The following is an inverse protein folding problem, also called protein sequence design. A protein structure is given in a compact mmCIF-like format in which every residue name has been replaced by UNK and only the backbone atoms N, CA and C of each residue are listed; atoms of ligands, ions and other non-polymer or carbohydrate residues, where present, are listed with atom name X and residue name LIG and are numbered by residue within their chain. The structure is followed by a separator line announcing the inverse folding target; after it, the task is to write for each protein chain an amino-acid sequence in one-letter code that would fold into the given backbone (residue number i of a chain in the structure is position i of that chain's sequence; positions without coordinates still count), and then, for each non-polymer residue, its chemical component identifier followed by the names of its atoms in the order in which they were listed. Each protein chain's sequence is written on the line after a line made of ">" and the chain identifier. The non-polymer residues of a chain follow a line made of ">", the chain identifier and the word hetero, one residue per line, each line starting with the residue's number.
data_IF_555283603274
#
_entry.id   IF_555283603274
#
_cell.length_a   1.000
_cell.length_b   1.000
_cell.length_c   1.000
_cell.angle_alpha   90.00
_cell.angle_beta   90.00
_cell.angle_gamma   90.00
#
_symmetry.space_group_name_H-M   'P 1'
#
loop_
_entity.id
_entity.type
_entity.pdbx_description
1 polymer ?
#
# COMPACT_ATOMS: atom_id res chain seq x y z
N UNK A 1 58.85 -17.15 16.07
CA UNK A 1 58.77 -15.59 16.70
C UNK A 1 57.61 -15.09 16.36
N UNK A 2 56.72 -14.83 17.22
CA UNK A 2 55.90 -13.65 16.98
C UNK A 2 54.61 -14.11 16.03
N UNK A 3 53.22 -14.46 16.34
CA UNK A 3 52.60 -14.68 17.52
C UNK A 3 51.55 -13.89 17.37
N UNK A 4 49.99 -13.80 17.52
CA UNK A 4 48.76 -13.34 17.38
C UNK A 4 48.25 -12.46 16.65
N UNK A 5 46.89 -12.83 15.72
CA UNK A 5 45.41 -12.93 17.16
C UNK A 5 44.82 -13.61 16.23
N UNK A 6 44.08 -14.86 17.78
CA UNK A 6 42.94 -14.56 18.85
C UNK A 6 41.54 -14.59 17.90
N UNK A 7 41.31 -15.57 18.20
CA UNK A 7 39.69 -16.59 18.31
C UNK A 7 38.71 -15.92 19.44
N UNK A 8 37.55 -15.42 18.69
CA UNK A 8 36.38 -14.91 20.04
C UNK A 8 35.44 -15.18 19.53
N UNK A 9 34.42 -16.56 19.57
CA UNK A 9 34.51 -16.70 21.50
C UNK A 9 32.23 -17.22 21.20
N UNK A 10 32.78 -18.27 21.07
CA UNK A 10 31.27 -19.21 21.27
C UNK A 10 30.20 -18.52 22.89
N UNK A 11 29.03 -18.29 22.14
CA UNK A 11 28.48 -18.21 23.25
C UNK A 11 26.95 -18.27 23.38
N UNK A 12 26.91 -19.55 23.96
CA UNK A 12 25.94 -20.28 24.55
C UNK A 12 24.50 -19.52 25.21
N UNK A 13 23.15 -19.09 24.60
CA UNK A 13 22.14 -19.05 25.41
C UNK A 13 21.04 -20.01 25.42
N UNK A 14 20.93 -21.01 26.25
CA UNK A 14 20.12 -21.37 26.75
C UNK A 14 18.99 -20.51 27.29
N UNK A 15 17.73 -20.78 26.37
CA UNK A 15 16.45 -20.32 27.30
C UNK A 15 15.56 -21.45 27.65
N UNK A 16 15.24 -21.38 29.27
CA UNK A 16 14.26 -22.49 29.66
C UNK A 16 13.10 -22.08 28.75
N UNK A 17 11.97 -23.59 28.43
CA UNK A 17 10.74 -23.57 28.57
C UNK A 17 10.12 -23.35 30.21
N UNK A 18 9.56 -22.68 30.37
CA UNK A 18 8.40 -22.83 31.86
C UNK A 18 7.00 -22.87 31.18
N UNK A 19 6.79 -23.65 31.42
CA UNK A 19 5.30 -24.18 30.98
C UNK A 19 4.12 -23.50 32.64
N UNK A 20 3.21 -23.09 32.18
CA UNK A 20 2.66 -22.26 33.42
C UNK A 20 0.96 -22.00 33.14
N UNK A 21 0.23 -22.81 32.95
CA UNK A 21 -1.50 -23.40 33.21
C UNK A 21 -1.88 -21.94 33.58
N UNK A 22 -3.06 -22.53 32.81
CA UNK A 22 -4.47 -21.62 32.79
C UNK A 22 -5.27 -21.68 33.89
N UNK A 23 -6.54 -21.18 34.44
CA UNK A 23 -7.70 -21.16 35.01
C UNK A 23 -8.66 -21.14 34.08
N UNK A 24 -9.35 -22.06 34.47
CA UNK A 24 -10.87 -22.01 33.46
C UNK A 24 -11.82 -21.85 34.48
N UNK A 25 -12.90 -20.97 34.20
CA UNK A 25 -13.91 -20.81 35.28
C UNK A 25 -14.56 -19.29 35.30
N UNK A 26 -15.71 -19.33 34.81
CA UNK A 26 -17.26 -18.40 34.65
C UNK A 26 -18.36 -18.04 34.30
N UNK A 27 -19.28 -19.49 34.76
CA UNK A 27 -20.21 -19.20 33.99
C UNK A 27 -21.56 -18.52 34.89
N UNK A 28 -22.27 -17.41 34.33
CA UNK A 28 -23.49 -16.77 34.64
C UNK A 28 -24.13 -16.24 34.00
N UNK A 29 -25.57 -16.01 33.62
CA UNK A 29 -26.56 -16.68 33.94
C UNK A 29 -27.63 -15.79 34.50
N UNK A 30 -28.88 -15.12 33.26
CA UNK A 30 -29.62 -14.41 33.89
C UNK A 30 -30.14 -13.62 32.36
N UNK A 31 -31.28 -14.64 31.93
CA UNK A 31 -32.28 -14.28 31.45
C UNK A 31 -33.33 -12.94 30.90
N UNK A 32 -33.88 -13.52 29.88
CA UNK A 32 -34.95 -12.97 29.30
C UNK A 32 -35.73 -11.37 29.58
N UNK A 33 -35.93 -10.74 28.72
CA UNK A 33 -37.58 -10.42 28.35
C UNK A 33 -37.61 -10.31 27.39
N UNK A 34 -38.77 -10.23 26.81
CA UNK A 34 -39.47 -10.27 25.57
C UNK A 34 -40.41 -8.86 25.52
N UNK A 35 -40.41 -8.39 24.50
CA UNK A 35 -41.79 -7.85 23.35
C UNK A 35 -42.06 -6.43 23.39
N UNK A 36 -42.64 -6.80 21.87
CA UNK A 36 -42.92 -5.67 21.29
C UNK A 36 -42.41 -4.18 20.42
N UNK A 37 -42.51 -4.24 19.12
CA UNK A 37 -43.54 -4.00 18.18
C UNK A 37 -43.57 -2.98 17.33
N UNK A 38 -43.41 -2.94 16.24
CA UNK A 38 -43.82 -1.83 15.14
C UNK A 38 -43.25 -2.08 14.20
N UNK A 39 -44.93 -2.34 13.31
CA UNK A 39 -45.00 -2.05 12.12
C UNK A 39 -45.16 -0.84 11.25
N UNK A 40 -44.44 -0.99 9.95
CA UNK A 40 -45.34 0.43 9.26
C UNK A 40 -43.88 0.96 8.52
N UNK A 41 -43.39 1.40 7.16
CA UNK A 41 -44.79 1.03 6.19
C UNK A 41 -44.14 1.31 4.89
N UNK A 42 -44.86 0.60 3.71
CA UNK A 42 -44.63 0.90 2.32
C UNK A 42 -44.77 2.16 1.87
N UNK A 43 -43.75 2.59 0.67
CA UNK A 43 -44.32 3.85 -0.05
C UNK A 43 -44.07 3.16 -1.36
N UNK A 44 -44.58 2.86 -2.11
CA UNK A 44 -45.05 2.76 -3.50
C UNK A 44 -45.15 4.37 -4.49
N UNK A 45 -44.39 4.36 -5.30
CA UNK A 45 -44.92 5.26 -6.30
C UNK A 45 -44.03 5.37 -7.58
N UNK A 46 -44.63 4.94 -8.47
CA UNK A 46 -44.77 4.92 -9.71
C UNK A 46 -44.90 6.33 -10.69
N UNK A 47 -44.26 6.44 -12.01
CA UNK A 47 -44.18 7.32 -12.68
C UNK A 47 -43.79 7.28 -14.07
N UNK A 48 -43.85 7.10 -15.03
CA UNK A 48 -43.23 7.05 -15.98
C UNK A 48 -44.41 8.46 -16.49
N UNK A 49 -43.69 9.11 -17.74
CA UNK A 49 -43.78 8.66 -18.80
C UNK A 49 -42.74 8.67 -20.15
N UNK A 50 -42.19 8.08 -21.06
CA UNK A 50 -41.88 8.08 -22.30
C UNK A 50 -41.66 9.40 -23.40
N UNK A 51 -40.60 9.51 -24.08
CA UNK A 51 -40.27 10.17 -25.15
C UNK A 51 -38.81 9.98 -25.46
N UNK A 52 -38.24 9.64 -27.06
CA UNK A 52 -38.67 9.57 -28.69
C UNK A 52 -37.74 10.15 -28.93
N UNK A 53 -37.26 9.34 -30.31
CA UNK A 53 -36.72 10.12 -31.27
C UNK A 53 -35.54 9.33 -31.47
N UNK A 54 -34.85 8.42 -32.09
CA UNK A 54 -34.33 8.39 -33.70
C UNK A 54 -33.09 9.34 -34.00
N UNK A 55 -32.27 8.40 -34.64
CA UNK A 55 -31.75 8.48 -36.07
C UNK A 55 -29.92 8.76 -36.23
N UNK A 56 -29.81 7.68 -37.07
CA UNK A 56 -28.91 7.50 -37.84
C UNK A 56 -27.10 7.69 -37.23
N UNK A 57 -26.26 6.76 -37.88
CA UNK A 57 -26.15 6.28 -39.19
C UNK A 57 -24.39 6.99 -39.47
N UNK A 58 -23.78 5.49 -39.67
CA UNK A 58 -21.96 6.03 -39.80
C UNK A 58 -21.36 4.68 -39.97
N UNK A 59 -21.49 3.65 -40.95
CA UNK A 59 -20.94 2.78 -41.20
C UNK A 59 -19.34 3.98 -41.57
N UNK A 60 -17.94 3.05 -41.07
CA UNK A 60 -17.00 3.12 -41.34
C UNK A 60 -16.03 1.93 -41.55
N UNK A 61 -16.44 1.67 -42.92
CA UNK A 61 -15.82 0.47 -43.78
C UNK A 61 -13.74 1.08 -44.16
N UNK A 62 -12.77 0.61 -43.89
CA UNK A 62 -11.48 0.75 -44.60
C UNK A 62 -10.22 0.68 -43.83
N UNK A 63 -9.60 -0.20 -44.09
CA UNK A 63 -8.95 -1.00 -45.23
C UNK A 63 -8.12 -2.03 -44.62
N UNK A 64 -8.35 -3.06 -45.86
CA UNK A 64 -7.60 -4.25 -45.64
C UNK A 64 -6.30 -4.00 -46.52
N UNK A 65 -4.97 -3.85 -46.30
CA UNK A 65 -3.59 -3.88 -47.15
C UNK A 65 -3.56 -5.34 -47.32
N UNK A 66 -3.73 -6.20 -48.50
CA UNK A 66 -3.34 -7.03 -48.55
C UNK A 66 -1.81 -6.57 -49.98
N UNK A 67 -0.82 -6.95 -49.47
CA UNK A 67 0.41 -7.13 -50.94
C UNK A 67 0.49 -8.89 -50.59
N UNK A 68 -0.15 -9.13 -51.58
CA UNK A 68 0.63 -10.33 -52.34
C UNK A 68 1.97 -9.48 -53.33
N UNK A 69 2.83 -10.77 -53.30
CA UNK A 69 4.23 -10.30 -54.25
C UNK A 69 4.98 -11.30 -54.09
N UNK A 70 4.50 -12.63 -55.20
CA UNK A 70 5.02 -13.79 -55.38
C UNK A 70 6.21 -14.20 -55.82
N UNK A 71 6.46 -15.63 -55.80
CA UNK A 71 7.23 -16.11 -57.07
C UNK A 71 8.87 -16.14 -56.84
N UNK A 72 9.79 -17.31 -55.69
CA UNK A 72 10.80 -17.67 -55.95
C UNK A 72 10.94 -19.13 -55.22
N UNK A 73 10.84 -19.98 -56.06
CA UNK A 73 10.82 -21.53 -55.48
C UNK A 73 12.78 -21.54 -56.13
N UNK A 74 13.85 -21.30 -55.40
CA UNK A 74 14.30 -21.78 -55.46
C UNK A 74 14.78 -23.07 -54.38
N UNK A 75 15.00 -24.35 -54.63
CA UNK A 75 15.18 -25.72 -54.35
C UNK A 75 17.44 -25.58 -54.27
N UNK A 76 17.62 -25.03 -52.92
CA UNK A 76 19.49 -25.20 -53.40
C UNK A 76 19.79 -25.73 -51.91
N UNK A 77 19.73 -27.13 -51.49
CA UNK A 77 20.88 -28.01 -50.68
C UNK A 77 21.71 -26.94 -50.46
N UNK A 78 21.81 -26.35 -49.59
CA UNK A 78 23.06 -26.11 -48.68
C UNK A 78 23.04 -26.68 -47.33
N UNK A 79 24.26 -27.50 -47.30
CA UNK A 79 24.22 -27.91 -45.98
C UNK A 79 25.20 -26.55 -45.64
N UNK A 80 24.92 -25.76 -44.35
CA UNK A 80 25.79 -24.63 -44.19
C UNK A 80 25.42 -24.95 -42.33
N UNK A 81 26.64 -25.12 -41.83
CA UNK A 81 27.25 -24.85 -40.33
C UNK A 81 26.33 -23.47 -40.27
N UNK A 82 24.82 -23.39 -40.65
CA UNK A 82 24.53 -22.08 -39.73
C UNK A 82 23.95 -21.80 -38.67
N UNK A 83 25.34 -21.03 -37.87
CA UNK A 83 24.29 -20.60 -36.73
C UNK A 83 23.58 -19.76 -37.01
N UNK A 84 22.50 -19.76 -36.38
CA UNK A 84 21.13 -19.18 -36.72
C UNK A 84 21.23 -17.98 -35.52
N UNK A 85 21.55 -17.26 -35.82
CA UNK A 85 21.42 -16.02 -35.06
C UNK A 85 20.55 -15.83 -34.15
N UNK A 86 20.78 -15.23 -33.17
CA UNK A 86 19.30 -15.41 -32.04
C UNK A 86 18.27 -14.20 -32.88
N UNK A 87 17.25 -14.65 -32.47
CA UNK A 87 16.07 -13.84 -33.38
C UNK A 87 15.75 -12.51 -32.07
N UNK A 88 15.70 -11.51 -32.74
CA UNK A 88 15.57 -9.99 -31.81
C UNK A 88 14.27 -10.94 -31.02
N UNK A 89 13.91 -10.43 -29.90
CA UNK A 89 12.78 -10.76 -29.25
C UNK A 89 12.29 -9.81 -27.86
N UNK A 90 10.78 -9.45 -27.17
CA UNK A 90 10.74 -8.57 -26.75
C UNK A 90 9.56 -9.00 -25.68
N UNK A 91 9.35 -9.15 -24.71
CA UNK A 91 8.04 -8.92 -23.60
C UNK A 91 6.98 -8.07 -24.46
N UNK A 92 5.52 -8.30 -24.31
CA UNK A 92 4.99 -7.41 -24.48
C UNK A 92 4.79 -6.59 -23.35
N UNK A 93 4.14 -4.93 -23.78
CA UNK A 93 4.35 -3.77 -23.04
C UNK A 93 3.89 -4.02 -21.60
N UNK A 94 4.55 -4.38 -19.80
CA UNK A 94 4.32 -4.62 -18.90
C UNK A 94 4.06 -5.92 -18.24
N UNK A 95 5.09 -6.52 -19.25
CA UNK A 95 5.66 -8.05 -18.45
C UNK A 95 7.11 -7.90 -18.94
N UNK A 96 7.56 -8.96 -18.35
CA UNK A 96 8.54 -9.48 -17.85
C UNK A 96 9.44 -10.70 -18.33
N UNK A 97 10.53 -10.62 -18.67
CA UNK A 97 11.37 -11.84 -18.99
C UNK A 97 11.00 -12.64 -17.74
N UNK A 98 10.77 -13.75 -17.93
CA UNK A 98 10.75 -14.70 -16.98
C UNK A 98 11.57 -16.66 -17.28
N UNK A 99 11.79 -16.46 -18.05
CA UNK A 99 12.75 -17.18 -18.49
C UNK A 99 12.64 -17.77 -20.25
N UNK A 100 13.79 -18.79 -20.64
CA UNK A 100 13.21 -19.11 -22.40
C UNK A 100 12.84 -20.48 -22.37
N UNK A 101 12.25 -20.88 -23.89
CA UNK A 101 11.37 -22.00 -24.05
C UNK A 101 12.61 -23.04 -24.39
N UNK A 102 12.55 -24.45 -24.43
CA UNK A 102 13.27 -25.11 -25.35
C UNK A 102 13.90 -24.69 -26.46
N UNK A 103 13.11 -23.27 -27.40
CA UNK A 103 13.93 -23.15 -28.57
C UNK A 103 14.41 -21.97 -28.62
N UNK A 104 14.61 -21.62 -26.73
CA UNK A 104 15.20 -20.29 -27.11
C UNK A 104 14.56 -18.75 -27.06
N UNK A 105 13.25 -19.01 -27.43
CA UNK A 105 11.91 -17.82 -27.38
C UNK A 105 11.73 -17.44 -25.84
N UNK A 106 11.85 -16.29 -25.60
CA UNK A 106 11.50 -15.29 -24.45
C UNK A 106 10.20 -16.13 -23.52
N UNK A 107 9.95 -16.07 -22.39
CA UNK A 107 8.84 -15.85 -21.87
C UNK A 107 8.49 -14.82 -21.33
N UNK A 108 7.14 -14.26 -21.09
CA UNK A 108 6.98 -13.25 -20.03
C UNK A 108 6.02 -13.28 -19.40
N UNK A 109 5.56 -12.13 -18.23
CA UNK A 109 4.80 -12.73 -17.51
C UNK A 109 4.52 -11.04 -16.66
N UNK A 110 3.35 -10.97 -16.60
CA UNK A 110 3.47 -9.51 -15.28
C UNK A 110 3.82 -9.83 -13.93
N UNK A 111 4.30 -8.24 -13.30
CA UNK A 111 4.68 -8.60 -12.05
C UNK A 111 3.64 -8.51 -10.75
N UNK A 112 2.11 -8.03 -11.11
CA UNK A 112 1.45 -7.92 -10.20
C UNK A 112 1.07 -8.95 -9.09
N UNK A 113 0.96 -10.40 -8.93
CA UNK A 113 0.50 -11.27 -8.09
C UNK A 113 2.01 -10.80 -7.46
N UNK A 114 3.06 -10.92 -7.53
CA UNK A 114 4.25 -10.85 -6.20
C UNK A 114 4.38 -9.36 -5.98
N UNK A 115 3.96 -8.25 -6.56
CA UNK A 115 3.83 -6.81 -6.22
C UNK A 115 2.56 -6.91 -5.26
N UNK A 116 1.42 -7.33 -5.37
CA UNK A 116 0.21 -7.38 -4.88
C UNK A 116 0.79 -7.87 -2.64
N UNK A 117 1.84 -9.41 -2.99
CA UNK A 117 1.70 -9.99 -1.45
C UNK A 117 3.27 -9.46 -1.06
N UNK A 118 4.03 -8.75 -2.10
CA UNK A 118 4.77 -8.23 -1.70
C UNK A 118 4.14 -7.21 -0.94
N UNK A 119 3.91 -5.79 -1.20
CA UNK A 119 3.23 -4.77 -0.46
C UNK A 119 2.51 -5.06 1.03
N UNK A 120 1.20 -6.36 0.49
CA UNK A 120 0.69 -6.27 1.21
C UNK A 120 1.05 -6.88 2.38
N UNK A 121 2.21 -7.71 2.50
CA UNK A 121 2.73 -8.58 3.94
C UNK A 121 3.87 -7.47 4.68
N UNK A 122 4.67 -6.80 3.69
CA UNK A 122 5.69 -5.70 4.08
C UNK A 122 5.74 -4.40 3.85
N UNK A 123 4.48 -3.97 3.91
CA UNK A 123 4.38 -2.04 4.19
C UNK A 123 3.23 -2.01 4.79
N UNK A 124 3.76 -1.75 6.05
CA UNK A 124 2.97 -1.36 7.53
C UNK A 124 2.63 0.14 7.82
N UNK A 125 1.29 0.52 8.19
CA UNK A 125 0.86 1.63 8.23
C UNK A 125 0.68 2.20 10.07
N UNK A 126 1.84 2.46 10.97
CA UNK A 126 1.90 2.58 11.89
C UNK A 126 0.90 3.71 12.41
N UNK A 127 0.02 3.47 13.72
CA UNK A 127 -0.69 4.25 14.19
C UNK A 127 -1.20 4.76 15.64
N UNK A 128 -0.89 5.85 16.35
CA UNK A 128 -1.18 5.34 17.72
C UNK A 128 -1.05 6.94 17.79
N UNK A 129 -1.48 7.18 19.63
CA UNK A 129 -1.47 8.58 20.23
C UNK A 129 -0.63 8.44 21.44
N UNK A 130 -0.64 10.16 22.14
CA UNK A 130 0.15 10.64 22.79
C UNK A 130 -0.92 11.34 23.78
N UNK A 131 -1.40 11.27 24.92
CA UNK A 131 -2.30 11.96 25.77
C UNK A 131 -1.06 12.79 26.64
N UNK A 132 -1.44 14.37 27.15
CA UNK A 132 -0.59 14.75 28.06
C UNK A 132 0.48 15.44 27.49
N UNK A 133 0.88 15.27 25.73
CA UNK A 133 1.92 15.91 25.05
C UNK A 133 1.70 16.97 23.97
N UNK A 134 1.01 18.34 24.21
CA UNK A 134 0.97 18.54 23.11
C UNK A 134 2.01 18.73 21.75
N UNK A 135 3.13 19.58 22.16
CA UNK A 135 4.15 19.55 21.79
C UNK A 135 5.70 19.32 21.86
N UNK A 136 5.04 17.63 22.24
CA UNK A 136 5.90 16.66 22.65
C UNK A 136 6.83 15.84 21.86
N UNK A 137 8.24 15.72 22.25
CA UNK A 137 8.68 14.60 21.10
C UNK A 137 8.90 13.42 21.19
N UNK A 138 8.18 12.92 22.21
CA UNK A 138 8.30 11.59 22.65
C UNK A 138 7.29 11.17 21.77
N UNK A 139 7.82 8.86 21.54
CA UNK A 139 7.08 8.44 20.91
C UNK A 139 5.48 7.89 21.63
N UNK A 140 4.52 7.39 20.83
CA UNK A 140 3.64 7.48 21.36
C UNK A 140 2.76 6.32 22.39
N UNK A 141 2.07 6.42 23.60
CA UNK A 141 2.27 5.59 24.53
C UNK A 141 0.97 4.57 23.84
N UNK A 142 -0.14 5.00 23.42
CA UNK A 142 -0.38 3.76 22.58
C UNK A 142 -0.44 3.79 21.14
N UNK A 143 -0.42 2.69 20.75
CA UNK A 143 -0.26 2.18 19.08
C UNK A 143 -0.41 0.85 18.39
N UNK A 144 -0.91 0.90 17.54
CA UNK A 144 -0.96 -0.15 16.26
C UNK A 144 -0.37 -0.48 15.02
N UNK A 145 -0.48 -1.34 14.28
CA UNK A 145 0.24 -1.34 12.85
C UNK A 145 -1.11 -2.18 12.16
N UNK A 146 -1.29 -2.02 10.62
CA UNK A 146 -1.86 -2.02 10.01
C UNK A 146 -0.79 -2.42 8.37
N UNK A 147 -1.30 -3.80 8.47
CA UNK A 147 -0.64 -3.78 6.36
C UNK A 147 -2.29 -4.72 5.57
N UNK A 148 -1.38 -4.92 4.26
CA UNK A 148 -2.25 -5.52 3.56
C UNK A 148 -3.22 -6.58 3.95
N UNK A 149 -2.92 -7.42 4.72
CA UNK A 149 -2.83 -8.73 5.04
C UNK A 149 -3.60 -8.91 6.23
N UNK A 150 -3.09 -8.18 7.26
CA UNK A 150 -3.39 -8.10 8.49
C UNK A 150 -3.08 -7.00 9.44
N UNK A 151 -3.92 -6.86 11.12
CA UNK A 151 -3.24 -6.39 11.81
C UNK A 151 -2.54 -6.55 13.13
N UNK A 152 -1.80 -5.62 13.89
CA UNK A 152 -1.43 -6.20 15.18
C UNK A 152 -1.74 -4.74 16.22
N UNK A 153 -2.20 -4.77 17.69
CA UNK A 153 -1.90 -4.43 18.58
C UNK A 153 -0.40 -4.28 19.47
N UNK A 154 0.09 -2.72 19.25
CA UNK A 154 1.07 -2.56 20.04
C UNK A 154 1.02 -2.40 21.13
N UNK A 155 1.54 -1.55 22.21
CA UNK A 155 1.21 -0.96 23.49
C UNK A 155 0.41 -0.32 23.16
N UNK A 156 -0.72 -0.27 24.44
CA UNK A 156 -2.02 0.39 24.88
C UNK A 156 -3.14 -0.64 25.14
N UNK A 157 -4.03 -0.29 26.00
CA UNK A 157 -5.37 -1.12 26.61
C UNK A 157 -6.28 -1.35 25.57
N UNK A 158 -7.25 -1.84 25.46
CA UNK A 158 -8.56 -1.55 24.32
C UNK A 158 -8.38 -1.05 23.16
N UNK A 159 -7.06 -1.28 22.29
CA UNK A 159 -6.96 -1.06 20.70
C UNK A 159 -7.35 -2.34 20.22
N UNK A 160 -7.85 -2.24 19.14
CA UNK A 160 -8.27 -3.33 18.52
C UNK A 160 -7.79 -3.74 17.50
N UNK A 161 -7.37 -5.46 17.42
CA UNK A 161 -7.30 -5.68 15.89
C UNK A 161 -8.44 -6.50 15.11
N UNK A 162 -9.00 -5.99 14.33
CA UNK A 162 -9.93 -6.64 13.39
C UNK A 162 -10.26 -6.70 11.93
N UNK A 163 -11.23 -7.38 11.23
CA UNK A 163 -11.16 -7.53 9.69
C UNK A 163 -12.74 -6.83 9.51
N UNK A 164 -12.63 -5.98 8.65
CA UNK A 164 -13.90 -5.77 8.20
C UNK A 164 -14.24 -5.81 6.59
N UNK A 165 -15.04 -5.84 6.19
CA UNK A 165 -15.60 -5.85 4.26
C UNK A 165 -15.24 -3.69 4.15
N UNK A 166 -14.90 -3.17 3.43
CA UNK A 166 -14.74 -1.84 2.58
C UNK A 166 -15.00 -2.19 1.92
N UNK A 167 -15.94 -1.75 0.94
CA UNK A 167 -15.92 -1.02 -0.49
C UNK A 167 -15.62 -2.42 -1.50
N UNK A 168 -16.18 -3.52 -0.89
CA UNK A 168 -16.19 -4.90 -1.13
C UNK A 168 -14.61 -5.25 -1.09
N UNK A 169 -13.68 -4.92 -0.01
CA UNK A 169 -12.97 -5.69 0.24
C UNK A 169 -12.52 -6.45 1.54
N UNK A 170 -12.20 -6.91 2.14
CA UNK A 170 -11.71 -7.90 3.41
C UNK A 170 -10.03 -6.64 3.80
N UNK A 171 -10.47 -6.01 4.71
CA UNK A 171 -8.92 -4.92 5.50
C UNK A 171 -8.87 -5.21 6.37
N UNK A 172 -7.68 -5.41 7.14
CA UNK A 172 -6.98 -5.04 8.71
C UNK A 172 -7.76 -3.96 8.99
N UNK A 173 -7.86 -3.88 10.23
CA UNK A 173 -8.53 -2.72 10.59
C UNK A 173 -7.74 -2.19 12.26
N UNK A 174 -6.68 -1.64 11.90
CA UNK A 174 -6.38 -1.23 13.56
C UNK A 174 -7.06 -0.08 14.12
N UNK A 175 -8.44 -0.42 15.27
CA UNK A 175 -8.71 0.55 16.24
C UNK A 175 -8.02 1.65 17.25
N UNK A 176 -7.96 2.53 17.17
CA UNK A 176 -7.35 2.86 18.03
C UNK A 176 -8.39 4.06 19.32
N UNK A 177 -7.98 3.59 20.55
CA UNK A 177 -8.44 4.32 21.50
C UNK A 177 -7.86 5.22 22.09
N UNK A 178 -8.74 6.75 22.47
CA UNK A 178 -7.92 7.43 23.01
C UNK A 178 -7.37 7.40 24.35
N UNK A 179 -8.14 6.91 25.34
CA UNK A 179 -8.21 6.78 26.54
C UNK A 179 -8.73 7.97 27.34
N UNK A 180 -9.38 8.76 26.91
CA UNK A 180 -9.69 10.67 27.24
C UNK A 180 -10.29 10.89 26.32
N UNK A 181 -10.37 12.48 26.82
CA UNK A 181 -10.88 13.54 25.58
C UNK A 181 -9.57 13.12 24.93
N UNK A 182 -9.48 13.98 23.68
CA UNK A 182 -8.68 14.42 22.42
C UNK A 182 -8.43 15.95 22.41
N UNK A 183 -7.72 16.50 22.74
CA UNK A 183 -7.38 17.88 22.78
C UNK A 183 -6.32 18.59 22.43
N UNK A 184 -5.79 19.92 22.71
CA UNK A 184 -4.41 20.32 22.54
C UNK A 184 -3.26 19.93 23.22
N UNK A 185 -3.42 19.51 24.26
CA UNK A 185 -2.59 18.42 24.75
C UNK A 185 -2.28 17.03 24.60
N UNK A 186 -3.31 16.68 23.35
CA UNK A 186 -2.73 15.28 22.51
C UNK A 186 -1.73 15.35 21.43
N UNK A 187 -1.07 13.95 21.19
CA UNK A 187 -0.53 13.69 19.92
C UNK A 187 -1.16 12.67 19.20
N UNK A 188 -1.59 12.95 17.82
CA UNK A 188 -1.68 11.73 17.09
C UNK A 188 -0.45 11.96 16.04
N UNK A 189 0.09 10.19 16.09
CA UNK A 189 1.50 9.59 15.01
C UNK A 189 0.93 8.72 14.25
N UNK A 190 0.93 9.18 13.01
CA UNK A 190 1.08 8.53 11.89
C UNK A 190 2.66 7.79 11.20
N UNK A 191 2.66 7.02 11.24
CA UNK A 191 3.58 6.02 10.08
C UNK A 191 3.79 5.15 9.30
N UNK A 192 4.42 5.25 7.68
CA UNK A 192 4.59 4.32 6.62
C UNK A 192 6.12 3.63 6.84
N UNK A 193 6.00 2.34 6.53
CA UNK A 193 6.87 1.81 6.74
C UNK A 193 6.69 0.39 5.73
N UNK A 194 7.80 0.13 5.21
CA UNK A 194 8.22 -1.02 4.27
C UNK A 194 9.32 -1.62 4.62
N UNK A 195 9.36 -2.87 4.61
CA UNK A 195 10.50 -3.88 4.98
C UNK A 195 11.69 -3.22 3.67
N UNK A 196 12.83 -3.26 3.79
CA UNK A 196 13.96 -3.60 2.52
C UNK A 196 13.34 -4.32 1.03
N UNK A 197 13.49 -4.04 0.18
CA UNK A 197 13.67 -5.28 -1.00
C UNK A 197 14.76 -6.31 -0.05
N UNK A 198 14.99 -6.93 -0.24
CA UNK A 198 15.92 -8.41 -0.13
C UNK A 198 16.22 -8.71 -1.71
N UNK A 199 16.86 -8.14 -2.70
CA UNK A 199 17.41 -8.96 -3.89
C UNK A 199 17.91 -11.00 -3.60
N UNK A 200 17.59 -11.61 -3.98
CA UNK A 200 17.63 -13.04 -3.64
C UNK A 200 17.62 -13.47 -5.53
N UNK A 201 19.09 -13.06 -5.70
CA UNK A 201 19.18 -13.47 -7.17
C UNK A 201 20.04 -14.68 -6.86
N UNK A 202 19.55 -15.49 -7.98
CA UNK A 202 19.86 -17.15 -8.32
C UNK A 202 19.76 -17.85 -9.73
N UNK A 203 20.78 -18.31 -9.95
CA UNK A 203 20.77 -19.38 -11.42
C UNK A 203 19.66 -20.08 -11.15
N UNK A 204 19.04 -20.13 -11.98
CA UNK A 204 18.01 -21.18 -12.58
C UNK A 204 16.67 -20.81 -13.38
N UNK A 205 15.35 -21.60 -14.03
CA UNK A 205 14.69 -21.28 -14.53
C UNK A 205 13.91 -19.89 -13.38
N UNK A 206 13.64 -19.06 -13.34
CA UNK A 206 12.66 -18.00 -12.66
C UNK A 206 11.68 -18.94 -12.13
N UNK A 207 10.58 -18.46 -10.93
CA UNK A 207 9.70 -18.68 -10.79
C UNK A 207 8.67 -17.56 -11.34
N UNK A 208 7.80 -18.37 -11.94
CA UNK A 208 6.53 -17.36 -13.18
C UNK A 208 5.38 -16.87 -11.89
N UNK A 209 5.26 -17.62 -10.47
CA UNK A 209 5.01 -16.54 -9.36
C UNK A 209 6.08 -15.31 -9.10
N UNK A 210 6.71 -14.96 -8.78
CA UNK A 210 7.34 -13.89 -8.49
C UNK A 210 9.08 -13.66 -8.98
N UNK A 211 9.45 -14.39 -9.23
CA UNK A 211 10.75 -13.92 -9.86
C UNK A 211 10.66 -13.58 -11.91
N UNK A 212 11.73 -12.36 -11.75
CA UNK A 212 11.95 -12.15 -13.12
C UNK A 212 13.74 -12.51 -13.46
N UNK A 213 14.14 -12.41 -15.05
CA UNK A 213 15.03 -12.76 -15.57
C UNK A 213 15.99 -11.25 -15.23
N UNK A 214 17.35 -11.21 -14.35
CA UNK A 214 18.03 -10.28 -14.28
C UNK A 214 19.41 -9.92 -15.11
N UNK A 215 19.15 -11.11 -15.40
CA UNK A 215 21.09 -11.76 -16.61
C UNK A 215 20.40 -12.36 -17.26
N UNK A 216 21.06 -12.70 -18.71
CA UNK A 216 21.38 -14.14 -19.19
C UNK A 216 22.79 -14.16 -20.41
N UNK A 217 23.48 -15.96 -19.49
CA UNK A 217 24.85 -15.47 -20.41
C UNK A 217 24.67 -16.38 -21.44
N UNK A 218 23.65 -16.50 -22.15
CA UNK A 218 23.16 -17.55 -23.75
C UNK A 218 22.94 -18.89 -23.41
N UNK A 219 23.43 -19.42 -21.43
CA UNK A 219 22.87 -20.93 -21.31
C UNK A 219 22.12 -20.98 -20.21
N UNK A 220 22.21 -20.04 -19.26
CA UNK A 220 21.57 -19.97 -18.32
C UNK A 220 21.26 -18.28 -18.00
N UNK A 221 19.96 -18.34 -16.77
CA UNK A 221 19.19 -17.11 -16.80
C UNK A 221 19.25 -17.07 -15.24
N UNK A 222 20.10 -15.86 -14.72
CA UNK A 222 19.83 -14.90 -12.97
C UNK A 222 18.58 -14.63 -12.57
N UNK A 223 17.81 -14.90 -11.99
CA UNK A 223 16.09 -14.46 -11.61
C UNK A 223 16.39 -13.73 -10.59
N UNK A 224 15.80 -12.74 -10.17
CA UNK A 224 15.63 -12.05 -8.91
C UNK A 224 13.83 -11.50 -8.29
N UNK A 225 13.63 -11.57 -7.40
CA UNK A 225 12.32 -11.54 -6.85
C UNK A 225 11.57 -10.25 -7.01
N UNK A 226 10.63 -10.16 -8.34
CA UNK A 226 10.26 -8.80 -7.69
C UNK A 226 9.34 -8.37 -7.15
N UNK A 227 9.34 -8.80 -6.24
CA UNK A 227 8.50 -8.19 -4.99
C UNK A 227 9.70 -7.81 -4.22
N UNK A 228 10.40 -7.56 -4.41
CA UNK A 228 12.12 -7.00 -3.52
C UNK A 228 11.90 -5.64 -4.71
N UNK A 229 11.60 -5.49 -5.57
CA UNK A 229 11.69 -4.01 -6.29
C UNK A 229 10.19 -3.49 -5.92
N UNK A 230 9.17 -3.76 -5.72
CA UNK A 230 7.79 -3.33 -4.77
C UNK A 230 8.12 -2.83 -3.61
N UNK A 231 8.90 -3.89 -2.88
CA UNK A 231 9.15 -3.06 -1.88
C UNK A 231 10.27 -2.04 -1.35
N UNK A 232 11.48 -1.75 -2.42
CA UNK A 232 12.52 -0.79 -2.55
C UNK A 232 11.35 0.66 -3.28
N UNK A 233 10.68 0.16 -4.43
CA UNK A 233 10.14 1.43 -4.77
C UNK A 233 9.05 2.24 -3.38
N UNK A 234 8.53 1.34 -2.80
CA UNK A 234 7.08 1.82 -1.79
C UNK A 234 8.22 2.14 -0.37
N UNK A 235 9.27 2.34 -0.49
CA UNK A 235 10.29 2.53 0.90
C UNK A 235 10.90 3.69 0.25
N UNK A 236 11.20 4.17 -1.06
CA UNK A 236 11.41 5.46 -2.04
C UNK A 236 10.54 6.44 -1.85
N UNK A 237 9.64 5.99 -2.53
CA UNK A 237 8.91 6.65 -2.95
C UNK A 237 7.55 7.57 -2.48
N UNK A 238 6.65 6.03 -1.80
CA UNK A 238 5.86 6.45 -1.02
C UNK A 238 5.75 7.13 0.69
N UNK A 239 4.49 8.07 0.42
CA UNK A 239 4.87 8.45 1.78
C UNK A 239 3.20 9.04 2.56
N UNK A 240 2.91 8.54 3.35
CA UNK A 240 1.36 8.83 4.06
C UNK A 240 0.90 10.04 4.95
N UNK A 241 0.22 10.94 3.90
CA UNK A 241 0.14 12.59 4.80
C UNK A 241 -1.30 12.13 5.83
N UNK A 242 -0.51 13.04 6.62
CA UNK A 242 -2.02 13.20 7.73
C UNK A 242 -1.88 15.10 7.91
N UNK A 243 -3.26 15.01 8.04
CA UNK A 243 -3.50 17.11 8.11
C UNK A 243 -4.75 16.80 9.41
N UNK A 244 -4.29 18.25 9.29
CA UNK A 244 -5.85 18.44 10.77
C UNK A 244 -6.09 20.05 10.70
N UNK A 245 -7.32 20.19 10.60
CA UNK A 245 -8.26 21.42 10.33
C UNK A 245 -9.02 21.72 11.31
N UNK A 246 -9.37 22.69 12.14
CA UNK A 246 -9.92 23.08 13.22
C UNK A 246 -11.28 23.90 12.63
N UNK A 247 -12.48 24.01 12.87
CA UNK A 247 -13.16 25.19 12.36
C UNK A 247 -13.72 25.01 11.36
N UNK A 248 -13.76 23.47 10.96
CA UNK A 248 -13.90 23.17 9.74
C UNK A 248 -15.15 22.07 9.39
N UNK A 249 -16.32 22.05 9.89
CA UNK A 249 -16.95 20.80 10.11
C UNK A 249 -17.45 20.23 8.33
N UNK A 250 -17.88 21.00 7.54
CA UNK A 250 -18.10 20.70 5.54
C UNK A 250 -17.03 21.11 4.95
N UNK A 251 -15.92 21.85 5.48
CA UNK A 251 -14.94 22.37 4.29
C UNK A 251 -14.26 21.71 4.07
N UNK A 252 -13.74 22.08 2.40
CA UNK A 252 -12.58 21.20 1.32
C UNK A 252 -11.28 21.52 1.96
N UNK A 253 -11.13 22.74 2.07
CA UNK A 253 -10.21 23.51 2.09
C UNK A 253 -9.08 22.66 2.25
N UNK A 254 -7.43 22.94 2.02
CA UNK A 254 -6.48 22.28 2.26
C UNK A 254 -6.58 22.17 4.43
N UNK A 255 -5.52 21.31 4.49
CA UNK A 255 -5.62 21.19 6.00
C UNK A 255 -4.97 22.18 6.65
N UNK A 256 -4.82 23.10 7.63
CA UNK A 256 -4.05 24.18 7.89
C UNK A 256 -3.02 23.65 8.71
N UNK A 257 -2.90 22.18 9.45
CA UNK A 257 -1.56 21.39 9.74
C UNK A 257 -1.67 20.57 8.76
N UNK A 258 -0.21 19.86 8.68
CA UNK A 258 -0.07 18.80 7.73
C UNK A 258 1.46 18.22 7.93
N UNK A 259 1.73 17.12 7.72
CA UNK A 259 2.81 16.63 7.44
C UNK A 259 2.70 15.62 7.08
N UNK A 260 4.16 14.53 6.38
CA UNK A 260 4.26 12.81 6.15
C UNK A 260 5.29 12.06 6.69
N UNK A 261 5.01 11.08 6.53
CA UNK A 261 5.86 9.91 7.11
C UNK A 261 6.06 8.87 5.50
N UNK A 262 7.12 8.94 5.66
CA UNK A 262 7.13 7.25 4.62
C UNK A 262 8.67 6.38 5.75
N UNK A 263 9.21 5.57 5.09
CA UNK A 263 9.52 4.59 5.35
C UNK A 263 11.15 4.86 5.72
N UNK A 264 11.67 6.19 5.05
CA UNK A 264 13.44 6.41 5.11
C UNK A 264 12.88 7.94 6.12
N UNK A 265 11.79 8.64 6.44
CA UNK A 265 11.85 9.95 7.10
C UNK A 265 10.52 10.37 6.93
N UNK A 266 10.31 11.17 7.80
CA UNK A 266 9.27 12.00 8.21
C UNK A 266 9.18 13.69 7.64
N UNK A 267 8.36 14.61 7.70
CA UNK A 267 8.43 16.12 8.06
C UNK A 267 7.29 16.15 9.00
N UNK A 268 7.31 16.85 9.39
CA UNK A 268 6.43 17.97 10.34
C UNK A 268 5.37 18.77 9.63
N UNK A 269 5.88 18.94 8.44
CA UNK A 269 5.14 20.01 7.04
C UNK A 269 4.97 21.37 7.60
N UNK A 270 3.66 21.57 8.15
CA UNK A 270 3.16 23.06 8.27
C UNK A 270 1.75 23.07 9.52
N UNK A 271 2.01 23.96 10.34
CA UNK A 271 1.45 23.58 11.49
C UNK A 271 2.27 23.88 12.72
N UNK A 272 2.31 24.67 13.26
CA UNK A 272 3.30 24.37 15.19
C UNK A 272 2.75 23.54 15.52
N UNK A 273 3.29 22.94 16.61
CA UNK A 273 3.63 21.51 17.21
C UNK A 273 3.72 20.25 16.66
N UNK A 274 3.34 20.25 15.40
CA UNK A 274 3.88 19.02 14.66
C UNK A 274 5.30 18.58 14.80
N UNK A 275 5.31 17.09 15.02
CA UNK A 275 6.97 16.75 15.02
C UNK A 275 7.08 15.60 14.46
N UNK A 276 8.39 15.36 13.85
CA UNK A 276 8.59 14.43 13.11
C UNK A 276 9.80 13.71 14.45
N UNK A 277 9.50 12.49 14.18
CA UNK A 277 10.15 11.71 15.46
C UNK A 277 10.90 10.09 14.85
N UNK A 278 12.00 9.88 15.11
CA UNK A 278 12.34 7.82 14.91
C UNK A 278 12.28 7.45 16.11
N UNK A 279 11.32 6.85 16.19
CA UNK A 279 11.36 5.69 17.36
C UNK A 279 11.40 4.15 17.19
N UNK A 280 11.45 3.22 18.31
CA UNK A 280 11.11 1.73 17.69
C UNK A 280 10.47 1.34 18.23
N UNK A 281 9.49 0.93 17.32
CA UNK A 281 7.52 -0.02 17.29
C UNK A 281 7.61 -1.10 17.36
N UNK A 282 7.39 -1.96 17.63
CA UNK A 282 7.37 -3.72 17.84
C UNK A 282 8.99 -4.04 16.91
N UNK A 283 10.10 -3.34 17.57
CA UNK A 283 11.17 -3.54 17.00
C UNK A 283 11.52 -3.23 15.62
N UNK A 284 10.85 -2.46 15.11
CA UNK A 284 11.67 -1.66 13.61
C UNK A 284 11.69 0.12 14.39
N UNK A 285 12.56 0.61 13.54
CA UNK A 285 12.71 2.01 13.52
C UNK A 285 11.31 2.39 12.77
N UNK A 286 10.35 3.22 13.25
CA UNK A 286 9.78 4.09 12.49
C UNK A 286 9.78 5.45 12.37
N UNK A 287 9.53 6.03 11.16
CA UNK A 287 9.54 7.35 10.99
C UNK A 287 8.33 7.68 11.50
N UNK A 288 8.08 8.56 12.17
CA UNK A 288 6.05 9.06 12.83
C UNK A 288 6.75 10.48 12.52
N UNK A 289 5.45 10.76 11.92
CA UNK A 289 4.49 11.87 11.92
C UNK A 289 4.21 11.93 13.44
N UNK A 290 3.70 13.68 14.12
CA UNK A 290 2.77 13.77 15.01
C UNK A 290 1.87 14.82 15.06
N UNK A 291 1.05 14.95 14.94
CA UNK A 291 0.17 16.06 14.92
C UNK A 291 -0.05 16.39 15.74
N UNK A 292 -0.22 17.58 15.71
CA UNK A 292 -0.75 18.49 16.84
C UNK A 292 -1.75 19.33 16.25
N UNK A 293 -3.40 19.24 17.63
CA UNK A 293 -4.60 19.14 17.25
C UNK A 293 -4.57 21.20 17.52
N UNK A 294 -4.02 21.76 18.51
CA UNK A 294 -3.85 23.03 18.73
C UNK A 294 -5.49 23.44 18.92
N UNK A 295 -6.48 22.06 19.86
CA UNK A 295 -7.26 22.47 19.98
C UNK A 295 -8.19 21.49 20.75
N UNK A 296 -10.26 21.43 20.83
CA UNK A 296 -10.78 20.62 20.95
C UNK A 296 -10.58 19.26 19.91
N UNK A 297 -11.01 18.36 19.88
CA UNK A 297 -11.59 17.59 18.85
C UNK A 297 -12.93 17.18 18.45
N UNK A 298 -13.60 18.05 18.37
CA UNK A 298 -15.43 18.09 18.30
C UNK A 298 -16.06 18.25 17.12
N UNK A 299 -17.14 18.47 16.73
CA UNK A 299 -18.34 18.03 15.49
C UNK A 299 -17.49 18.94 14.41
N UNK A 300 -16.63 19.95 14.72
CA UNK A 300 -16.56 20.96 13.65
C UNK A 300 -15.42 20.58 12.86
N UNK A 301 -14.17 19.56 13.17
CA UNK A 301 -13.16 19.60 12.92
C UNK A 301 -12.64 18.51 11.77
N UNK A 302 -11.72 18.44 11.26
CA UNK A 302 -11.19 17.36 10.00
C UNK A 302 -10.03 16.61 10.30
N UNK A 303 -10.05 15.72 10.27
CA UNK A 303 -8.50 15.21 10.22
C UNK A 303 -8.60 14.51 8.85
N UNK A 304 -7.70 14.89 8.27
CA UNK A 304 -7.65 14.24 6.53
C UNK A 304 -6.36 13.47 6.74
N UNK A 305 -6.30 12.58 5.71
CA UNK A 305 -5.50 11.01 5.48
C UNK A 305 -5.34 11.41 3.99
N UNK A 306 -3.60 10.87 3.54
CA UNK A 306 -3.87 10.76 2.31
C UNK A 306 -2.45 9.66 2.04
N UNK A 307 -2.40 8.87 0.84
CA UNK A 307 -1.44 8.15 0.44
C UNK A 307 -0.39 8.45 -1.10
N UNK A 308 0.76 9.45 -1.01
CA UNK A 308 0.83 9.60 -2.38
C UNK A 308 2.00 8.59 -2.91
N UNK A 309 2.93 7.77 -3.95
CA UNK A 309 4.05 8.01 -4.28
C UNK A 309 4.47 8.68 -5.13
N UNK A 310 5.31 9.14 -4.85
CA UNK A 310 6.38 9.98 -5.84
C UNK A 310 6.37 8.99 -7.43
N UNK A 311 6.01 9.61 -8.86
CA UNK A 311 5.98 8.84 -9.90
C UNK A 311 7.51 8.05 -9.81
N UNK A 312 7.74 7.23 -10.29
CA UNK A 312 9.09 6.69 -10.92
C UNK A 312 9.62 6.82 -12.14
N UNK A 313 11.18 7.24 -12.23
CA UNK A 313 12.17 7.04 -13.68
C UNK A 313 12.27 6.12 -14.75
N UNK A 314 11.58 6.43 -15.40
CA UNK A 314 12.19 5.08 -16.94
C UNK A 314 13.74 5.28 -16.82
N UNK A 315 13.84 4.13 -16.57
CA UNK A 315 15.46 3.64 -16.78
C UNK A 315 15.30 2.39 -18.31
N UNK A 316 16.24 2.69 -19.22
CA UNK A 316 15.75 1.24 -20.42
C UNK A 316 16.99 1.44 -21.20
N UNK A 317 17.90 0.64 -21.56
CA UNK A 317 18.58 0.39 -22.40
C UNK A 317 19.13 -1.34 -22.57
N UNK A 318 20.03 -0.80 -23.89
CA UNK A 318 20.97 -2.39 -24.16
C UNK A 318 21.60 -2.87 -23.06
N UNK A 319 22.05 -3.84 -22.78
CA UNK A 319 23.06 -4.70 -21.91
C UNK A 319 23.61 -5.96 -22.51
N UNK A 320 24.97 -5.48 -21.77
CA UNK A 320 25.95 -6.90 -22.66
C UNK A 320 25.03 -8.67 -21.97
N UNK A 321 25.19 -8.70 -21.03
CA UNK A 321 24.57 -9.75 -20.33
C UNK A 321 23.90 -9.53 -19.02
N UNK A 322 24.13 -8.84 -18.39
CA UNK A 322 23.28 -8.27 -16.89
C UNK A 322 22.58 -6.97 -17.01
N UNK A 323 21.36 -6.80 -16.59
CA UNK A 323 20.59 -6.04 -15.96
C UNK A 323 21.27 -5.08 -14.77
N UNK A 324 21.59 -3.82 -14.95
CA UNK A 324 22.08 -2.93 -13.86
C UNK A 324 20.76 -3.31 -12.32
N UNK A 325 21.42 -3.02 -11.35
CA UNK A 325 20.69 -3.32 -10.07
C UNK A 325 19.40 -2.71 -10.24
N UNK A 326 18.32 -3.48 -9.90
CA UNK A 326 17.17 -2.67 -10.07
C UNK A 326 16.22 -2.75 -11.14
N UNK A 327 16.81 -3.34 -12.59
CA UNK A 327 16.41 -3.16 -14.01
C UNK A 327 16.16 -5.08 -14.19
N UNK A 328 15.48 -5.55 -14.80
CA UNK A 328 14.60 -6.65 -15.32
C UNK A 328 14.69 -6.91 -17.37
N UNK A 329 15.21 -7.77 -17.48
CA UNK A 329 15.25 -8.18 -18.70
C UNK A 329 13.93 -8.33 -19.46
N UNK A 330 13.83 -7.53 -20.42
CA UNK A 330 12.36 -7.25 -21.49
C UNK A 330 12.94 -7.78 -22.66
N UNK A 331 13.91 -7.99 -23.13
CA UNK A 331 13.94 -8.42 -24.13
C UNK A 331 15.65 -8.86 -24.95
N UNK A 332 15.93 -9.48 -25.92
CA UNK A 332 17.18 -9.66 -26.49
C UNK A 332 17.59 -9.49 -27.81
N UNK A 333 18.60 -8.59 -28.15
CA UNK A 333 18.93 -8.23 -29.52
C UNK A 333 19.92 -9.45 -30.80
N UNK A 334 19.55 -9.00 -31.58
CA UNK A 334 20.37 -10.48 -32.83
C UNK A 334 21.86 -10.11 -32.60
N UNK A 335 22.43 -9.47 -32.00
CA UNK A 335 24.20 -9.23 -31.41
C UNK A 335 24.44 -10.30 -30.19
N UNK A 336 23.38 -10.52 -29.04
CA UNK A 336 23.34 -11.13 -28.07
C UNK A 336 23.03 -10.24 -27.18
N UNK A 337 22.71 -9.11 -26.83
CA UNK A 337 22.87 -7.81 -25.64
C UNK A 337 21.53 -8.48 -25.20
N UNK A 338 20.79 -7.61 -23.94
CA UNK A 338 19.84 -7.73 -23.64
C UNK A 338 19.54 -6.38 -23.53
N UNK A 339 17.80 -6.27 -23.66
CA UNK A 339 16.95 -5.01 -23.53
C UNK A 339 16.93 -5.21 -22.00
N UNK A 340 16.89 -3.98 -21.19
CA UNK A 340 16.48 -4.02 -19.52
C UNK A 340 15.84 -2.89 -18.89
N UNK A 341 14.72 -2.74 -18.21
CA UNK A 341 13.99 -1.86 -17.73
C UNK A 341 13.62 -2.03 -16.81
N UNK A 342 13.70 -0.72 -15.99
CA UNK A 342 13.40 -1.21 -14.78
C UNK A 342 11.64 -1.00 -14.29
N UNK A 343 11.10 -1.73 -13.71
CA UNK A 343 9.97 -2.34 -12.83
C UNK A 343 9.12 -0.77 -12.20
N UNK A 344 9.96 -0.12 -11.96
CA UNK A 344 9.37 0.82 -10.73
C UNK A 344 8.33 1.55 -11.38
N UNK A 345 8.38 2.69 -12.80
CA UNK A 345 7.03 2.72 -13.53
C UNK A 345 5.92 1.80 -13.50
N UNK A 346 6.12 0.54 -13.79
CA UNK A 346 4.82 -0.09 -13.75
C UNK A 346 3.99 -0.43 -12.17
N UNK A 347 5.57 -0.30 -11.38
CA UNK A 347 5.24 -0.73 -9.77
C UNK A 347 4.60 0.57 -9.37
N UNK A 348 4.80 1.49 -9.54
CA UNK A 348 4.30 3.02 -9.18
C UNK A 348 2.90 3.14 -9.82
N UNK A 349 2.44 2.92 -11.00
CA UNK A 349 1.18 2.69 -12.37
C UNK A 349 -0.10 1.68 -10.93
N UNK A 350 0.76 0.32 -10.85
CA UNK A 350 0.00 -0.34 -9.89
C UNK A 350 -0.20 -0.16 -8.71
N UNK A 351 0.51 0.67 -7.78
CA UNK A 351 0.27 0.92 -6.89
C UNK A 351 -0.50 2.47 -6.65
N UNK A 352 -0.41 2.85 -7.28
CA UNK A 352 -1.15 4.26 -7.62
C UNK A 352 -3.23 4.30 -7.77
N UNK A 353 -3.28 3.03 -8.66
CA UNK A 353 -4.30 2.33 -8.62
C UNK A 353 -5.28 1.29 -7.51
N UNK A 354 -4.03 0.54 -7.15
CA UNK A 354 -4.58 -0.54 -6.41
C UNK A 354 -4.49 -0.44 -4.94
N UNK A 355 -2.88 0.12 -4.80
CA UNK A 355 -2.73 0.52 -3.24
C UNK A 355 -3.96 1.83 -2.43
N UNK A 356 -4.87 1.38 -1.76
CA UNK A 356 -5.57 2.02 -0.87
C UNK A 356 -5.28 2.24 0.59
N UNK A 357 -5.49 3.49 1.23
CA UNK A 357 -5.29 3.53 2.54
C UNK A 357 -7.28 3.50 3.25
N UNK A 358 -7.52 3.31 4.45
CA UNK A 358 -8.58 3.14 4.58
C UNK A 358 -8.64 4.20 6.39
N UNK A 359 -9.41 5.00 6.58
CA UNK A 359 -9.68 5.66 7.58
C UNK A 359 -11.20 5.86 7.79
N UNK A 360 -11.63 5.61 9.13
CA UNK A 360 -12.53 5.30 10.04
C UNK A 360 -12.93 5.79 11.12
N UNK A 361 -14.16 6.62 11.61
CA UNK A 361 -14.43 6.41 12.65
C UNK A 361 -15.86 6.15 13.17
N UNK A 362 -15.57 5.79 14.92
CA UNK A 362 -17.41 4.97 15.53
C UNK A 362 -16.95 6.12 16.63
N UNK A 363 -18.42 6.64 16.71
CA UNK A 363 -18.80 7.36 18.18
C UNK A 363 -18.88 6.09 19.42
N UNK A 364 -18.72 6.34 20.73
CA UNK A 364 -19.47 5.31 22.00
C UNK A 364 -19.57 4.35 21.53
N UNK A 365 -18.13 3.76 21.57
CA UNK A 365 -17.57 2.66 20.65
C UNK A 365 -16.16 2.06 21.75
N UNK A 366 -16.05 2.38 22.78
CA UNK A 366 -14.29 2.16 23.53
C UNK A 366 -13.83 0.80 23.05
N UNK A 367 -14.54 -0.34 23.38
CA UNK A 367 -14.13 -1.77 23.12
C UNK A 367 -14.39 -2.32 21.42
N UNK A 368 -15.59 -1.66 21.12
CA UNK A 368 -16.38 -2.58 19.62
C UNK A 368 -15.86 -2.86 18.54
N UNK A 369 -15.46 -4.40 17.66
CA UNK A 369 -14.75 -4.76 16.81
C UNK A 369 -15.82 -4.47 15.76
N UNK A 370 -16.69 -4.06 15.54
CA UNK A 370 -17.99 -3.44 14.53
C UNK A 370 -17.43 -2.24 13.42
N UNK A 371 -17.53 -2.36 12.47
CA UNK A 371 -16.64 -1.67 11.27
C UNK A 371 -17.48 0.20 11.79
N UNK A 372 -16.49 0.74 11.66
CA UNK A 372 -16.84 2.21 11.44
C UNK A 372 -17.67 2.75 11.09
N UNK A 373 -18.38 3.70 11.98
CA UNK A 373 -19.71 4.07 11.53
C UNK A 373 -19.68 5.08 10.42
N UNK A 374 -18.66 6.12 10.39
CA UNK A 374 -17.72 7.10 9.10
C UNK A 374 -16.91 6.08 8.54
N UNK A 375 -16.49 6.25 7.57
CA UNK A 375 -15.41 5.68 6.53
C UNK A 375 -15.09 6.10 5.17
N UNK A 376 -13.95 6.54 4.69
CA UNK A 376 -13.47 7.18 3.47
C UNK A 376 -12.37 5.71 3.10
N UNK A 377 -11.73 6.38 1.75
CA UNK A 377 -10.90 5.58 1.48
C UNK A 377 -9.71 6.91 0.47
N UNK A 378 -8.47 6.35 0.39
CA UNK A 378 -7.60 7.22 -0.52
C UNK A 378 -6.56 6.63 -0.61
N UNK A 379 -6.08 6.72 -2.42
CA UNK A 379 -5.18 6.69 -2.75
C UNK A 379 -4.27 7.36 -3.93
N UNK A 380 -3.49 7.37 -4.26
CA UNK A 380 -2.82 8.30 -5.61
C UNK A 380 -4.23 8.83 -6.45
N UNK A 381 -4.16 9.80 -6.77
CA UNK A 381 -5.64 10.37 -7.62
C UNK A 381 -6.54 9.99 -7.08
N UNK A 382 -7.37 9.32 -6.47
CA UNK A 382 -8.29 8.86 -6.03
C UNK A 382 -8.35 9.34 -4.53
N UNK A 383 -10.04 9.65 -4.17
CA UNK A 383 -10.91 9.83 -2.67
C UNK A 383 -11.90 9.14 -2.92
N UNK A 384 -12.30 8.58 -2.25
CA UNK A 384 -14.38 8.76 -1.91
C UNK A 384 -14.69 8.53 -0.07
N UNK A 385 -15.85 9.24 -0.71
CA UNK A 385 -16.57 9.29 0.84
C UNK A 385 -17.36 8.03 0.90
N UNK A 386 -16.93 7.35 0.94
CA UNK A 386 -17.92 5.72 1.35
C UNK A 386 -19.07 6.07 2.45
N UNK A 387 -18.95 6.18 3.03
CA UNK A 387 -20.01 6.18 4.98
C UNK A 387 -19.54 7.52 5.68
N UNK A 388 -20.90 9.01 5.95
CA UNK A 388 -20.59 9.60 6.93
C UNK A 388 -20.81 10.82 5.65
N UNK A 389 -22.12 11.69 6.22
CA UNK A 389 -22.63 13.02 4.83
C UNK A 389 -21.51 13.82 5.01
N UNK A 390 -20.57 14.16 6.22
CA UNK A 390 -19.91 14.92 6.21
C UNK A 390 -18.34 15.17 5.75
N UNK A 391 -18.64 13.91 5.58
CA UNK A 391 -16.78 13.80 5.21
C UNK A 391 -16.64 13.96 3.73
N UNK A 392 -15.02 14.67 3.51
CA UNK A 392 -14.95 15.45 2.50
C UNK A 392 -13.89 14.83 1.75
N UNK A 393 -13.94 14.94 0.69
CA UNK A 393 -12.85 14.90 -0.77
C UNK A 393 -12.32 16.13 -0.83
N UNK A 394 -10.86 15.98 -1.16
CA UNK A 394 -10.38 16.92 -1.72
C UNK A 394 -8.74 16.72 -2.71
N UNK A 395 -8.36 17.52 -3.21
CA UNK A 395 -6.84 17.58 -3.60
C UNK A 395 -5.81 19.02 -3.37
N UNK A 396 -4.99 18.56 -2.45
CA UNK A 396 -4.35 19.63 -1.85
C UNK A 396 -2.74 19.61 -2.14
N UNK A 397 -2.10 20.73 -2.65
CA UNK A 397 -0.72 20.86 -2.74
C UNK A 397 0.01 21.01 -1.40
N UNK A 398 0.53 19.74 -0.62
CA UNK A 398 1.49 19.52 -0.06
C UNK A 398 2.64 19.28 -0.24
N UNK A 399 3.77 20.25 0.20
CA UNK A 399 5.37 20.16 -0.10
C UNK A 399 5.47 20.28 -1.49
N UNK A 400 4.64 20.42 -2.39
CA UNK A 400 4.84 20.23 -4.11
C UNK A 400 4.20 19.26 -4.57
N UNK A 401 3.56 18.37 -3.62
CA UNK A 401 2.84 17.33 -4.24
C UNK A 401 1.52 17.52 -4.31
N UNK A 402 0.71 17.25 -5.33
CA UNK A 402 -0.77 16.75 -5.08
C UNK A 402 -1.41 15.62 -4.60
N UNK A 403 -1.73 16.14 -3.76
CA UNK A 403 -1.79 14.67 -2.71
C UNK A 403 -3.69 14.77 -2.54
N UNK A 404 -4.03 13.71 -3.00
CA UNK A 404 -5.35 13.35 -2.85
C UNK A 404 -5.95 12.94 -1.28
N UNK A 405 -6.93 13.76 -0.55
CA UNK A 405 -7.32 13.64 1.08
C UNK A 405 -8.50 13.50 0.94
N UNK A 406 -8.55 12.42 2.00
CA UNK A 406 -10.07 12.08 2.80
C UNK A 406 -9.99 12.98 3.98
N UNK A 407 -10.87 13.66 4.13
CA UNK A 407 -11.43 14.09 5.43
C UNK A 407 -12.39 13.54 5.95
N UNK A 408 -11.91 13.38 7.37
CA UNK A 408 -12.80 12.62 8.79
C UNK A 408 -13.43 13.62 9.12
N UNK A 409 -14.82 13.62 9.35
CA UNK A 409 -15.71 14.58 10.50
C UNK A 409 -16.03 13.31 11.25
N UNK A 410 -15.70 13.52 12.90
CA UNK A 410 -16.20 13.06 14.45
C UNK A 410 -17.81 13.04 14.64
N UNK A 411 -18.29 14.33 13.92
CA UNK A 411 -19.75 14.57 14.39
C UNK A 411 -19.90 14.70 16.00
N UNK A 412 -18.65 15.17 16.72
CA UNK A 412 -19.00 15.12 18.05
C UNK A 412 -17.70 15.32 18.52
N UNK A 413 -17.75 15.17 20.11
CA UNK A 413 -16.23 14.91 20.84
C UNK A 413 -15.40 13.64 20.37
N UNK A 414 -14.30 13.83 20.53
CA UNK A 414 -13.29 12.69 20.30
C UNK A 414 -12.78 12.19 22.09
N UNK A 415 -13.24 10.97 22.72
CA UNK A 415 -13.02 10.57 23.79
C UNK A 415 -12.88 9.46 24.35
N UNK A 416 -12.99 9.10 25.26
CA UNK A 416 -12.41 7.34 26.28
C UNK A 416 -13.68 6.36 25.19
N UNK A 417 -14.71 6.75 25.84
CA UNK A 417 -15.99 5.81 24.20
C UNK A 417 -15.18 6.07 22.59
N UNK A 418 -14.30 6.64 21.88
CA UNK A 418 -14.24 6.49 20.63
C UNK A 418 -13.30 5.69 20.03
N UNK A 419 -13.92 5.16 19.08
CA UNK A 419 -12.46 4.62 17.88
C UNK A 419 -12.56 5.34 16.94
N UNK A 420 -10.84 5.74 16.39
CA UNK A 420 -10.12 5.91 15.08
C UNK A 420 -9.56 4.47 14.60
N UNK A 421 -10.13 4.20 13.31
CA UNK A 421 -9.76 3.23 12.82
C UNK A 421 -9.11 3.51 11.78
N UNK A 422 -7.94 2.67 11.13
CA UNK A 422 -6.61 2.99 10.01
C UNK A 422 -6.60 1.48 9.35
N UNK A 423 -6.75 1.34 8.26
CA UNK A 423 -6.31 0.13 7.05
C UNK A 423 -5.29 0.79 6.61
N UNK A 424 -4.88 -0.68 5.67
CA UNK A 424 -4.47 -0.60 3.86
C UNK A 424 -4.74 -1.98 3.58
N UNK A 425 -4.43 -1.80 2.28
CA UNK A 425 -4.59 -2.55 1.43
C UNK A 425 -4.33 -2.48 -0.48
N UNK A 426 -3.88 -3.44 -0.61
CA UNK A 426 -3.43 -3.00 -2.36
C UNK A 426 -4.14 -4.50 -3.08
N UNK A 427 -5.27 -4.36 -4.20
CA UNK A 427 -6.02 -5.12 -4.38
C UNK A 427 -5.50 -6.09 -6.23
#
# INVERSE_FOLDING_TARGET
>A
MRAFFSTLGLLLFAFGCAEGTAPAGGAGGGTTSNAAGGNGGDATGAGGPSGGGVSQGGDGNGGVATTDGGGGSGTGAHGGEGGGGALEQACPANEFATGFDAGGVIQCAPIEPSVVSAVNNGCDIFYGIRDGCGACSDPPTKWGRVNGATCANGVGADNTCSSATIGGQNVGLFGLNADGDVDDNDKLYAGFMCDAGVPDEGPGPCDSSGEAVVGYDGAQVTCAKTGAAALDYMRASCSLYVGWRDTCGACTDAPSKWGYAGSQACSAGSGAGNTCVSTVLGGETVPLLGIDFDGDVDENDKLYFGLHCAGATEASGPQPVDCPDGQFLVGTHADGTVECESPAPQIAAYVAQHCTAYIGFRDSCGACTTMPAKYGRVREGFCSNDAGVDNTCTTANLAGQAVSLFGLSTDGNVNDDDKLYIGFKCD
#
